data_IF_401134788474
#
_entry.id   IF_401134788474
#
_cell.length_a   1.000
_cell.length_b   1.000
_cell.length_c   1.000
_cell.angle_alpha   90.00
_cell.angle_beta   90.00
_cell.angle_gamma   90.00
#
_symmetry.space_group_name_H-M   'P 1'
#
loop_
_entity.id
_entity.type
_entity.pdbx_description
1 polymer ?
#
# COMPACT_ATOMS: atom_id res chain seq x y z
N UNK A 1 -22.40 -6.79 6.44
CA UNK A 1 -21.47 -6.26 6.98
C UNK A 1 -20.96 -6.15 8.29
N UNK A 2 -19.53 -6.73 8.50
CA UNK A 2 -19.16 -7.26 9.59
C UNK A 2 -18.74 -5.59 10.37
N UNK A 3 -19.14 -5.32 11.57
CA UNK A 3 -18.50 -3.86 12.24
C UNK A 3 -16.98 -4.16 12.63
N UNK A 4 -16.07 -3.21 12.63
CA UNK A 4 -14.90 -3.00 12.66
C UNK A 4 -14.73 -2.21 14.31
N UNK A 5 -14.79 -3.30 15.46
CA UNK A 5 -14.65 -2.99 16.19
C UNK A 5 -13.72 -2.42 16.95
N UNK A 6 -12.23 -2.34 16.99
CA UNK A 6 -11.31 -1.61 17.01
C UNK A 6 -10.58 -1.12 15.67
N UNK A 7 -10.97 -0.07 15.20
CA UNK A 7 -10.52 0.67 14.35
C UNK A 7 -8.88 1.29 14.51
N UNK A 8 -8.67 1.18 15.58
CA UNK A 8 -7.09 1.31 15.92
C UNK A 8 -6.04 0.30 15.87
N UNK A 9 -6.42 -0.78 15.55
CA UNK A 9 -5.63 -1.87 15.58
C UNK A 9 -5.92 -1.70 14.16
N UNK A 10 -4.65 -1.07 13.67
CA UNK A 10 -4.21 -1.14 12.24
C UNK A 10 -2.66 -0.11 11.97
N UNK A 11 -2.50 -0.38 10.48
CA UNK A 11 -1.42 0.23 9.56
C UNK A 11 -1.99 0.91 8.46
N UNK A 12 -0.88 1.94 7.98
CA UNK A 12 -1.12 2.22 6.74
C UNK A 12 -1.48 0.90 5.46
N UNK A 13 -2.05 1.36 4.53
CA UNK A 13 -2.23 0.60 3.11
C UNK A 13 -0.48 0.87 2.79
N UNK A 14 -0.02 -0.59 2.64
CA UNK A 14 1.14 -0.78 1.98
C UNK A 14 1.06 -0.85 0.06
N UNK A 15 1.14 0.36 -0.40
CA UNK A 15 0.98 1.04 -1.64
C UNK A 15 1.81 0.25 -2.58
N UNK A 16 2.91 -0.27 -2.30
CA UNK A 16 4.19 -1.24 -2.59
C UNK A 16 3.96 -2.59 -3.01
N UNK A 17 2.65 -3.37 -2.30
CA UNK A 17 2.86 -5.05 -2.10
C UNK A 17 2.36 -5.57 -3.66
N UNK A 18 3.09 -6.54 -4.00
CA UNK A 18 3.03 -7.00 -5.75
C UNK A 18 3.23 -8.57 -5.52
N UNK A 19 2.48 -9.35 -6.20
CA UNK A 19 2.75 -10.62 -6.54
C UNK A 19 2.48 -11.04 -7.76
N UNK A 20 3.52 -11.66 -8.79
CA UNK A 20 3.22 -12.61 -10.02
C UNK A 20 2.61 -14.20 -9.88
N UNK A 21 1.82 -14.22 -8.45
CA UNK A 21 1.59 -15.32 -8.70
C UNK A 21 0.48 -15.68 -9.35
N UNK A 22 0.20 -16.95 -10.09
CA UNK A 22 -1.04 -17.47 -10.73
C UNK A 22 -2.46 -17.13 -9.86
N UNK A 23 -2.01 -17.82 -8.97
CA UNK A 23 -3.28 -17.49 -7.83
C UNK A 23 -4.00 -16.18 -7.57
N UNK A 24 -3.14 -15.41 -7.46
CA UNK A 24 -3.23 -14.03 -6.92
C UNK A 24 -3.65 -13.05 -8.27
N UNK A 25 -3.43 -13.41 -9.40
CA UNK A 25 -4.08 -13.00 -10.49
C UNK A 25 -5.39 -13.79 -10.85
N UNK A 26 -5.60 -14.77 -10.54
CA UNK A 26 -7.06 -15.48 -10.77
C UNK A 26 -8.49 -15.32 -9.65
N UNK A 27 -7.62 -14.82 -8.28
CA UNK A 27 -8.71 -14.54 -6.69
C UNK A 27 -8.83 -12.21 -7.34
N UNK A 28 -7.96 -11.76 -8.19
CA UNK A 28 -7.83 -11.02 -8.41
C UNK A 28 -9.38 -10.39 -9.78
N UNK A 29 -9.27 -11.43 -10.88
CA UNK A 29 -9.46 -11.52 -11.80
C UNK A 29 -10.89 -12.13 -11.53
N UNK A 30 -11.56 -13.14 -11.00
CA UNK A 30 -12.78 -13.16 -9.98
C UNK A 30 -12.98 -12.59 -9.27
N UNK A 31 -12.56 -11.36 -8.47
CA UNK A 31 -13.23 -9.99 -8.15
C UNK A 31 -13.74 -8.76 -8.69
N UNK A 32 -12.63 -8.85 -9.70
CA UNK A 32 -13.02 -8.02 -11.08
C UNK A 32 -13.97 -8.76 -11.81
N UNK A 33 -14.47 -9.95 -12.78
CA UNK A 33 -15.45 -10.29 -13.04
C UNK A 33 -16.61 -10.22 -12.49
N UNK A 34 -16.93 -10.72 -11.20
CA UNK A 34 -18.11 -10.47 -10.08
C UNK A 34 -18.76 -9.11 -9.81
N UNK A 35 -17.56 -8.38 -9.57
CA UNK A 35 -17.91 -7.22 -9.18
C UNK A 35 -18.25 -5.96 -9.83
N UNK A 36 -16.56 -5.69 -9.89
CA UNK A 36 -16.20 -4.50 -10.97
C UNK A 36 -16.98 -4.47 -12.49
N UNK A 37 -17.47 -3.00 -12.69
CA UNK A 37 -17.72 -3.10 -13.73
C UNK A 37 -17.17 -3.00 -15.48
N UNK A 38 -17.46 -4.27 -16.43
CA UNK A 38 -16.34 -4.48 -17.42
C UNK A 38 -16.20 -2.68 -17.80
N UNK A 39 -14.54 -2.44 -18.19
CA UNK A 39 -14.09 -1.09 -18.43
C UNK A 39 -14.73 -1.17 -19.82
N UNK A 40 -15.98 -0.09 -19.79
CA UNK A 40 -16.51 0.76 -21.06
C UNK A 40 -16.25 2.21 -20.31
N UNK A 41 -14.73 2.74 -20.32
CA UNK A 41 -14.36 3.72 -20.37
C UNK A 41 -14.09 4.66 -21.58
N UNK A 42 -14.77 5.67 -21.84
CA UNK A 42 -14.30 6.22 -22.82
C UNK A 42 -13.43 7.62 -21.97
N UNK A 43 -11.90 7.71 -22.31
CA UNK A 43 -11.10 8.61 -22.15
C UNK A 43 -9.89 8.36 -22.08
N UNK A 44 -9.21 9.03 -21.44
CA UNK A 44 -7.20 8.84 -21.35
C UNK A 44 -6.95 7.17 -20.37
N UNK A 45 -5.92 6.25 -20.97
CA UNK A 45 -5.97 5.03 -20.43
C UNK A 45 -5.34 5.78 -19.12
N UNK A 46 -5.45 4.65 -18.06
CA UNK A 46 -5.07 4.94 -17.12
C UNK A 46 -3.55 4.83 -17.14
N UNK A 47 -2.31 5.52 -16.13
CA UNK A 47 -0.93 5.16 -16.17
C UNK A 47 -1.01 3.42 -15.03
N UNK A 48 -1.37 3.30 -14.16
CA UNK A 48 -1.84 2.27 -14.37
C UNK A 48 -3.10 1.33 -14.16
N UNK A 49 -3.03 0.07 -14.61
CA UNK A 49 -4.55 -0.83 -15.14
C UNK A 49 -5.43 -0.44 -13.75
N UNK A 50 -6.59 -0.58 -13.39
CA UNK A 50 -7.28 -0.33 -12.19
C UNK A 50 -7.26 -2.02 -11.72
N UNK A 51 -7.08 -2.90 -12.74
CA UNK A 51 -6.28 -4.39 -11.82
C UNK A 51 -4.99 -4.49 -11.22
N UNK A 52 -4.14 -3.31 -11.19
CA UNK A 52 -3.26 -3.17 -10.57
C UNK A 52 -3.58 -3.07 -9.17
N UNK A 53 -4.17 -1.46 -9.23
CA UNK A 53 -5.12 -1.09 -8.09
C UNK A 53 -5.73 -1.88 -7.10
N UNK A 54 -6.71 -2.60 -7.80
CA UNK A 54 -7.20 -3.87 -6.95
C UNK A 54 -6.19 -4.77 -6.49
N UNK A 55 -5.18 -5.54 -7.31
CA UNK A 55 -4.02 -6.43 -6.66
C UNK A 55 -3.20 -5.98 -5.64
N UNK A 56 -3.13 -4.64 -5.90
CA UNK A 56 -2.27 -4.14 -3.97
C UNK A 56 -3.23 -4.06 -2.78
N UNK A 57 -4.84 -3.16 -3.40
CA UNK A 57 -5.46 -3.76 -2.38
C UNK A 57 -5.85 -5.11 -1.31
N UNK A 58 -6.23 -6.30 -2.62
CA UNK A 58 -6.03 -7.51 -2.32
C UNK A 58 -4.70 -8.11 -1.60
N UNK A 59 -3.64 -7.60 -1.99
CA UNK A 59 -2.41 -8.44 -1.46
C UNK A 59 -2.55 -7.72 -0.19
N UNK A 60 -2.78 -6.22 -0.23
CA UNK A 60 -2.28 -5.74 1.40
C UNK A 60 -3.08 -6.08 2.24
N UNK A 61 -4.40 -6.27 2.13
CA UNK A 61 -5.32 -7.00 2.83
C UNK A 61 -4.57 -8.29 3.26
N UNK A 62 -4.77 -9.14 2.19
CA UNK A 62 -4.22 -10.57 2.71
C UNK A 62 -2.87 -10.67 3.68
N UNK A 63 -2.13 -9.60 3.72
CA UNK A 63 -0.97 -9.41 4.43
C UNK A 63 -1.13 -8.95 5.63
N UNK A 64 -2.00 -8.21 5.66
CA UNK A 64 -3.06 -7.83 7.14
C UNK A 64 -3.70 -9.01 7.56
N UNK A 65 -4.52 -9.34 7.19
CA UNK A 65 -5.05 -10.74 8.03
C UNK A 65 -4.25 -12.05 8.19
N UNK A 66 -3.06 -12.13 7.08
CA UNK A 66 -2.08 -12.92 7.54
C UNK A 66 -1.60 -12.60 9.36
N UNK A 67 -0.79 -11.40 9.32
CA UNK A 67 -0.80 -11.07 10.81
C UNK A 67 -1.86 -10.93 11.90
N UNK A 68 -2.60 -10.64 11.13
CA UNK A 68 -3.95 -10.83 12.59
C UNK A 68 -5.27 -10.47 11.66
N UNK A 69 -6.55 -11.33 11.82
CA UNK A 69 -7.80 -11.56 11.27
C UNK A 69 -8.63 -10.05 11.40
N UNK A 70 -8.10 -9.37 12.20
CA UNK A 70 -8.76 -8.01 12.63
C UNK A 70 -8.04 -7.04 12.36
N UNK A 71 -6.96 -7.07 11.95
CA UNK A 71 -5.99 -5.88 11.85
C UNK A 71 -6.54 -5.45 10.52
N UNK A 72 -6.79 -3.65 10.63
CA UNK A 72 -7.17 -2.50 9.55
C UNK A 72 -6.07 -2.32 8.68
N UNK A 73 -6.24 -2.11 7.68
CA UNK A 73 -5.13 -0.95 6.89
C UNK A 73 -6.21 0.37 6.40
N UNK A 74 -5.22 1.31 7.04
CA UNK A 74 -5.85 2.61 7.12
C UNK A 74 -5.82 3.24 5.66
N UNK A 75 -6.54 4.17 5.17
CA UNK A 75 -6.32 5.10 3.83
C UNK A 75 -7.48 5.76 3.86
N UNK A 76 -6.77 7.36 3.04
CA UNK A 76 -7.80 8.53 2.68
C UNK A 76 -8.52 8.14 1.31
N UNK A 77 -9.80 8.17 1.94
CA UNK A 77 -10.83 7.98 0.73
C UNK A 77 -11.00 9.68 0.10
N UNK A 78 -9.94 10.44 0.43
CA UNK A 78 -9.87 11.59 -0.19
C UNK A 78 -9.16 11.75 -1.45
N UNK A 79 -9.79 12.49 -2.72
CA UNK A 79 -8.82 12.24 -3.98
C UNK A 79 -7.85 12.71 -4.02
N UNK A 80 -7.70 13.67 -3.18
CA UNK A 80 -6.20 15.14 -3.10
C UNK A 80 -4.91 14.43 -2.38
N UNK A 81 -5.64 13.11 -1.54
CA UNK A 81 -4.24 12.27 -1.15
C UNK A 81 -3.28 11.70 -2.21
N UNK A 82 -4.17 11.11 -3.26
CA UNK A 82 -3.59 10.20 -4.38
C UNK A 82 -2.29 10.79 -5.28
N UNK A 83 -1.38 10.88 -4.92
CA UNK A 83 -0.32 11.59 -5.96
C UNK A 83 0.16 10.55 -6.94
N UNK A 84 0.01 10.44 -8.26
CA UNK A 84 0.45 9.13 -9.27
C UNK A 84 1.80 9.24 -10.07
N UNK A 85 2.44 10.74 -9.40
CA UNK A 85 3.67 11.27 -9.58
C UNK A 85 4.56 11.17 -8.51
N UNK A 86 4.61 11.26 -7.59
CA UNK A 86 5.10 11.11 -6.25
C UNK A 86 6.36 9.42 -6.60
N UNK A 87 7.50 10.00 -6.27
CA UNK A 87 8.65 9.00 -6.47
C UNK A 87 8.42 7.72 -5.31
N UNK A 88 7.59 8.10 -3.87
CA UNK A 88 7.18 6.82 -2.96
C UNK A 88 5.91 6.30 -3.55
N UNK A 89 5.37 6.64 -4.83
CA UNK A 89 4.42 6.05 -5.45
C UNK A 89 4.35 4.63 -6.87
N UNK A 90 5.66 4.19 -5.95
CA UNK A 90 5.69 2.64 -7.40
C UNK A 90 4.84 2.46 -8.45
N UNK A 91 3.82 2.07 -7.74
CA UNK A 91 2.88 1.46 -8.55
C UNK A 91 1.95 2.40 -9.30
N UNK A 92 1.94 3.71 -8.77
CA UNK A 92 1.28 4.46 -9.44
C UNK A 92 -0.48 4.38 -8.86
N UNK A 93 -0.67 3.97 -7.48
CA UNK A 93 -1.99 3.92 -6.85
C UNK A 93 -2.75 5.71 -7.30
N UNK A 94 -3.43 5.58 -7.72
CA UNK A 94 -4.78 6.68 -7.93
C UNK A 94 -6.00 6.67 -7.06
N UNK A 95 -6.69 7.67 -7.23
CA UNK A 95 -7.64 8.04 -6.66
C UNK A 95 -8.63 7.33 -6.86
N UNK A 96 -8.83 6.16 -8.28
CA UNK A 96 -9.31 5.14 -8.36
C UNK A 96 -9.65 3.99 -7.80
N UNK A 97 -8.71 3.84 -6.59
CA UNK A 97 -8.75 2.90 -6.12
C UNK A 97 -9.96 3.00 -4.79
N UNK A 98 -10.79 4.24 -4.96
CA UNK A 98 -11.46 4.79 -3.73
C UNK A 98 -13.02 4.05 -4.32
N UNK A 99 -13.70 4.16 -5.82
CA UNK A 99 -14.69 3.45 -6.67
C UNK A 99 -14.37 1.72 -5.99
N UNK A 100 -13.22 1.33 -5.90
CA UNK A 100 -12.96 0.00 -6.17
C UNK A 100 -13.34 -0.38 -4.82
N UNK A 101 -12.82 0.25 -3.46
CA UNK A 101 -13.05 0.08 -2.28
C UNK A 101 -14.49 -0.01 -2.04
N UNK A 102 -15.37 1.21 -2.27
CA UNK A 102 -16.81 1.51 -2.08
C UNK A 102 -17.39 -0.18 -2.93
N UNK A 103 -17.05 -0.16 -4.25
CA UNK A 103 -18.15 -1.56 -4.57
C UNK A 103 -17.64 -3.21 -4.11
N UNK A 104 -16.60 -2.87 -3.85
CA UNK A 104 -16.35 -4.33 -2.90
C UNK A 104 -16.87 -4.24 -1.04
N UNK A 105 -16.88 -3.09 -0.64
CA UNK A 105 -18.21 -2.91 0.33
C UNK A 105 -19.32 -2.95 0.14
N UNK A 106 -19.74 -2.23 -1.02
CA UNK A 106 -21.22 -2.80 -1.44
C UNK A 106 -21.50 -4.13 -1.81
N UNK A 107 -20.27 -4.96 -2.25
CA UNK A 107 -20.43 -6.52 -2.27
C UNK A 107 -20.04 -7.66 -0.98
N UNK A 108 -20.26 -7.00 0.01
CA UNK A 108 -19.78 -7.30 1.12
C UNK A 108 -18.68 -8.42 0.85
N UNK A 109 -17.52 -7.73 0.64
CA UNK A 109 -16.03 -8.35 0.64
C UNK A 109 -15.60 -7.79 1.46
N UNK A 110 -15.83 -6.18 2.14
CA UNK A 110 -14.48 -5.90 2.77
C UNK A 110 -15.92 -5.56 3.82
N UNK A 111 -15.08 -4.98 5.05
CA UNK A 111 -15.60 -4.10 5.95
C UNK A 111 -15.03 -2.83 6.32
N UNK A 112 -15.74 -1.75 6.45
CA UNK A 112 -15.67 -0.59 6.63
C UNK A 112 -15.86 -0.20 8.16
N UNK A 113 -14.39 1.25 8.30
CA UNK A 113 -14.86 1.92 9.64
C UNK A 113 -14.52 3.53 9.21
N UNK A 114 -15.54 4.63 9.16
CA UNK A 114 -15.24 5.01 8.27
C UNK A 114 -14.60 6.51 9.28
N UNK A 115 -13.43 6.93 8.47
CA UNK A 115 -12.80 8.19 8.64
C UNK A 115 -13.15 9.28 9.64
N UNK A 116 -12.73 9.96 10.88
CA UNK A 116 -13.35 11.02 10.97
C UNK A 116 -12.28 12.50 11.17
N UNK A 117 -12.33 13.52 11.10
CA UNK A 117 -11.63 14.92 11.07
C UNK A 117 -12.60 16.13 11.83
N UNK A 118 -12.06 16.20 12.46
CA UNK A 118 -13.00 17.65 13.48
C UNK A 118 -11.54 18.52 13.71
N UNK A 119 -10.65 18.71 13.08
CA UNK A 119 -9.81 19.61 12.80
C UNK A 119 -8.21 19.24 13.11
N UNK A 120 -7.56 20.33 12.38
CA UNK A 120 -5.73 19.60 12.77
C UNK A 120 -5.31 19.37 13.89
N UNK A 121 -4.85 18.24 14.04
CA UNK A 121 -3.88 18.08 15.42
C UNK A 121 -5.09 17.12 16.23
N UNK A 122 -5.81 17.50 16.12
CA UNK A 122 -7.28 16.47 17.07
C UNK A 122 -7.02 15.14 17.40
N UNK A 123 -7.29 15.18 18.29
CA UNK A 123 -7.19 13.20 18.68
C UNK A 123 -8.52 12.58 18.59
N UNK A 124 -8.37 11.48 17.83
CA UNK A 124 -9.13 10.90 17.47
C UNK A 124 -9.66 10.95 15.80
N UNK A 125 -9.08 12.10 15.35
CA UNK A 125 -8.84 12.03 13.85
C UNK A 125 -8.07 11.02 13.05
N UNK A 126 -8.72 10.10 12.26
CA UNK A 126 -8.31 9.02 11.49
C UNK A 126 -8.64 8.86 10.00
N UNK A 127 -8.13 8.60 9.21
CA UNK A 127 -8.90 7.84 7.82
C UNK A 127 -9.41 6.83 7.65
N UNK A 128 -9.79 6.33 6.84
CA UNK A 128 -11.36 5.05 6.56
C UNK A 128 -9.93 4.23 7.19
N UNK A 129 -11.07 3.17 8.16
CA UNK A 129 -10.06 1.48 7.93
C UNK A 129 -11.03 0.74 7.30
N UNK A 130 -10.50 -0.03 6.69
CA UNK A 130 -10.77 -1.25 6.31
C UNK A 130 -10.41 -2.64 5.95
N UNK A 131 -11.26 -3.72 6.31
CA UNK A 131 -10.98 -4.86 6.56
C UNK A 131 -11.19 -5.87 5.58
N UNK A 132 -10.77 -7.22 5.28
CA UNK A 132 -11.30 -8.09 4.60
C UNK A 132 -12.36 -8.29 5.09
N UNK A 133 -13.62 -9.07 4.83
CA UNK A 133 -14.93 -9.17 5.30
C UNK A 133 -14.89 -10.83 5.73
N UNK A 134 -15.68 -11.66 6.28
CA UNK A 134 -15.69 -13.14 6.76
C UNK A 134 -15.62 -13.57 5.10
N UNK A 135 -15.98 -13.43 4.37
CA UNK A 135 -16.44 -13.70 2.82
C UNK A 135 -15.22 -13.75 2.31
N UNK A 136 -14.66 -12.64 2.27
CA UNK A 136 -13.29 -12.74 1.63
C UNK A 136 -11.95 -13.37 2.22
N UNK A 137 -11.45 -13.08 3.72
CA UNK A 137 -10.82 -14.30 4.48
C UNK A 137 -11.15 -15.29 4.00
N UNK A 138 -12.66 -16.14 4.18
CA UNK A 138 -12.43 -17.48 3.26
C UNK A 138 -11.94 -17.69 2.26
N UNK A 139 -11.86 -16.58 1.05
CA UNK A 139 -11.18 -17.10 0.15
C UNK A 139 -9.27 -17.11 -0.04
N UNK A 140 -9.15 -15.90 0.92
CA UNK A 140 -7.55 -15.57 1.58
C UNK A 140 -7.35 -17.27 1.77
N UNK A 141 -8.16 -17.91 2.76
CA UNK A 141 -7.69 -19.24 3.65
C UNK A 141 -7.93 -20.46 2.53
N UNK A 142 -9.02 -20.33 1.48
CA UNK A 142 -8.86 -21.32 -0.06
C UNK A 142 -7.66 -21.10 -1.13
N UNK A 143 -7.25 -19.71 -1.05
CA UNK A 143 -5.82 -19.28 -1.88
C UNK A 143 -4.85 -20.37 -1.50
N UNK A 144 -4.28 -20.67 -2.47
CA UNK A 144 -2.86 -21.55 -3.13
C UNK A 144 -1.67 -20.62 -3.16
N UNK A 145 -1.47 -19.74 -2.58
CA UNK A 145 -0.19 -18.69 -2.45
C UNK A 145 -0.02 -18.67 -0.90
N UNK A 146 0.97 -18.32 -0.30
CA UNK A 146 1.71 -17.71 1.00
C UNK A 146 2.17 -16.51 1.06
N UNK A 147 2.82 -16.01 1.87
CA UNK A 147 2.94 -14.98 2.51
C UNK A 147 4.39 -14.63 1.75
N UNK A 148 5.15 -15.81 1.35
CA UNK A 148 6.89 -15.34 0.62
C UNK A 148 6.59 -15.20 -0.78
N UNK A 149 4.93 -15.80 -1.28
CA UNK A 149 4.45 -15.01 -2.73
C UNK A 149 4.16 -13.69 -2.76
N UNK A 150 3.70 -13.01 -2.04
CA UNK A 150 3.68 -11.51 -1.99
C UNK A 150 4.95 -10.73 -1.44
N UNK A 151 5.92 -10.21 -2.54
CA UNK A 151 6.85 -9.25 -2.66
C UNK A 151 6.40 -7.50 -2.45
N UNK A 152 7.72 -7.03 -2.56
CA UNK A 152 7.38 -5.59 -2.82
C UNK A 152 7.40 -5.14 -4.43
N UNK A 153 7.50 -4.26 -4.29
CA UNK A 153 7.16 -3.53 -5.83
C UNK A 153 8.64 -3.31 -6.85
N UNK A 154 9.47 -4.05 -7.80
CA UNK A 154 10.63 -3.15 -7.85
C UNK A 154 11.36 -2.39 -8.14
N UNK A 155 9.85 -1.10 -8.61
CA UNK A 155 10.15 0.00 -8.20
C UNK A 155 10.27 0.77 -6.81
N UNK A 156 9.94 0.16 -6.11
CA UNK A 156 9.86 1.22 -4.50
C UNK A 156 11.19 2.24 -4.30
N UNK A 157 10.81 3.04 -4.12
CA UNK A 157 11.83 4.20 -4.01
C UNK A 157 12.70 3.31 -2.60
N UNK A 158 13.78 3.19 -2.33
CA UNK A 158 14.41 3.34 -1.03
C UNK A 158 15.10 4.26 -0.17
N UNK A 159 15.07 5.20 -0.35
CA UNK A 159 15.34 6.15 -0.07
C UNK A 159 14.03 7.47 0.38
N UNK A 160 14.19 7.44 1.34
CA UNK A 160 12.89 8.47 1.91
C UNK A 160 13.79 9.67 2.18
N UNK A 161 13.22 11.12 1.91
CA UNK A 161 13.35 12.38 2.10
C UNK A 161 12.61 12.68 3.24
N UNK A 162 12.74 12.93 4.35
CA UNK A 162 11.22 14.02 5.42
C UNK A 162 12.28 15.30 5.43
N UNK A 163 11.04 16.15 5.82
CA UNK A 163 11.24 17.57 6.01
C UNK A 163 11.40 17.05 7.43
N UNK A 164 11.03 18.62 8.04
CA UNK A 164 11.42 19.05 9.58
C UNK A 164 9.91 18.39 10.03
N UNK A 165 8.79 18.09 9.75
CA UNK A 165 7.40 17.86 10.15
C UNK A 165 7.13 16.75 10.10
N UNK A 166 8.18 15.34 9.31
CA UNK A 166 7.83 14.12 9.07
C UNK A 166 7.07 13.82 7.99
N UNK A 167 7.23 15.08 6.65
CA UNK A 167 6.39 14.92 5.59
C UNK A 167 7.71 14.27 4.63
N UNK A 168 7.50 13.47 3.79
CA UNK A 168 8.46 12.91 2.80
C UNK A 168 8.09 14.00 1.64
N UNK A 169 9.18 14.22 1.16
CA UNK A 169 9.39 15.34 0.03
C UNK A 169 10.21 14.97 -0.98
N UNK A 170 10.08 15.00 -2.24
CA UNK A 170 10.53 14.69 -3.78
C UNK A 170 11.74 15.02 -3.47
N UNK A 171 12.63 14.49 -4.13
CA UNK A 171 14.50 15.12 -4.51
C UNK A 171 14.43 14.51 -6.20
N UNK A 172 15.77 15.51 -6.44
CA UNK A 172 15.88 15.08 -7.82
C UNK A 172 17.32 14.03 -7.57
N UNK A 173 16.79 12.92 -8.54
CA UNK A 173 18.15 11.83 -8.94
C UNK A 173 19.99 12.79 -8.82
N UNK A 174 20.48 12.57 -7.55
CA UNK A 174 22.10 12.94 -8.70
C UNK A 174 22.68 11.89 -8.02
N UNK A 175 24.34 11.99 -8.80
CA UNK A 175 25.05 10.81 -8.53
C UNK A 175 25.30 10.03 -7.09
N UNK A 176 25.08 10.91 -6.20
CA UNK A 176 24.76 11.05 -4.29
C UNK A 176 23.70 9.87 -4.34
N UNK A 177 22.00 10.56 -4.59
CA UNK A 177 21.42 9.89 -4.11
C UNK A 177 21.16 8.67 -5.61
N UNK A 178 21.05 8.08 -6.34
CA UNK A 178 22.22 7.05 -6.99
C UNK A 178 22.30 6.02 -6.40
N UNK A 179 24.06 6.87 -6.01
CA UNK A 179 24.99 6.11 -5.22
C UNK A 179 24.36 5.48 -3.90
N UNK A 180 23.68 6.22 -2.96
CA UNK A 180 22.85 6.03 -1.49
C UNK A 180 22.05 4.70 -2.31
N UNK A 181 21.33 4.79 -2.83
CA UNK A 181 20.32 3.77 -3.20
C UNK A 181 21.12 2.92 -3.79
N UNK A 182 22.11 2.45 -5.08
CA UNK A 182 22.56 1.50 -4.99
C UNK A 182 23.06 0.92 -3.64
N UNK A 183 23.58 1.51 -2.76
CA UNK A 183 24.40 0.50 -1.27
C UNK A 183 23.23 0.42 -0.87
N UNK A 184 21.87 0.57 -0.21
CA UNK A 184 20.82 0.26 0.09
C UNK A 184 20.16 -1.08 0.00
N UNK A 185 19.76 -1.05 -1.40
CA UNK A 185 20.27 -2.14 -2.35
C UNK A 185 20.98 -3.11 -2.29
N UNK A 186 22.07 -3.25 -2.28
CA UNK A 186 22.96 -4.03 -2.25
C UNK A 186 22.59 -4.91 -0.96
N UNK A 187 22.89 -3.69 0.38
CA UNK A 187 22.76 -4.39 1.71
C UNK A 187 21.63 -5.02 1.71
N UNK A 188 20.00 -5.08 1.32
CA UNK A 188 19.09 -5.31 0.75
C UNK A 188 19.35 -7.07 0.47
N UNK A 189 20.08 -6.69 -0.34
CA UNK A 189 19.61 -8.08 -1.21
C UNK A 189 20.44 -9.07 -0.01
N UNK A 190 22.11 -8.59 0.17
CA UNK A 190 22.91 -9.46 1.05
C UNK A 190 21.62 -10.36 2.85
N UNK A 191 21.26 -9.25 2.81
CA UNK A 191 20.18 -9.59 4.40
C UNK A 191 19.27 -10.43 3.89
N UNK A 192 18.73 -10.38 2.97
CA UNK A 192 17.88 -11.66 2.75
C UNK A 192 18.23 -12.75 1.94
N UNK A 193 19.61 -12.71 1.76
CA UNK A 193 20.16 -13.83 1.74
C UNK A 193 20.65 -14.75 2.72
N UNK A 194 20.85 -13.86 3.45
CA UNK A 194 21.41 -14.46 5.09
C UNK A 194 21.09 -15.16 5.62
N UNK A 195 19.02 -14.48 5.77
CA UNK A 195 18.23 -14.83 6.77
C UNK A 195 17.58 -15.96 6.38
N UNK A 196 17.73 -17.03 7.27
CA UNK A 196 16.54 -18.16 7.18
C UNK A 196 15.02 -17.51 6.76
N UNK A 197 14.45 -17.92 5.78
CA UNK A 197 13.21 -17.62 5.29
C UNK A 197 12.02 -17.70 5.96
N UNK A 198 11.95 -17.59 7.59
CA UNK A 198 11.04 -18.24 8.44
C UNK A 198 10.42 -16.72 9.09
N UNK A 199 9.38 -16.46 8.49
CA UNK A 199 8.45 -15.12 9.05
C UNK A 199 9.11 -13.73 9.66
N UNK A 200 10.57 -13.25 8.91
CA UNK A 200 11.08 -12.13 8.96
C UNK A 200 10.76 -11.04 7.73
N UNK A 201 10.38 -9.95 8.22
CA UNK A 201 10.87 -8.85 7.01
C UNK A 201 12.29 -8.15 7.51
N UNK A 202 13.50 -8.71 7.50
CA UNK A 202 14.90 -7.52 7.93
C UNK A 202 15.25 -7.13 6.70
N UNK A 203 14.66 -6.42 6.74
CA UNK A 203 15.40 -5.21 5.34
C UNK A 203 14.94 -3.73 6.03
N UNK A 204 16.37 -2.74 6.23
CA UNK A 204 16.39 -2.05 6.04
C UNK A 204 15.04 -1.28 4.74
N UNK A 205 14.19 -1.41 5.00
CA UNK A 205 13.12 -1.23 3.78
C UNK A 205 12.86 0.37 3.34
N UNK A 206 13.80 1.15 3.92
CA UNK A 206 14.24 2.72 3.24
C UNK A 206 15.03 3.20 4.24
N UNK A 207 16.63 3.69 3.83
CA UNK A 207 16.84 4.36 4.12
C UNK A 207 16.57 5.81 4.17
N UNK A 208 16.28 6.70 5.29
CA UNK A 208 15.98 7.82 5.71
C UNK A 208 16.74 9.01 6.16
N UNK A 209 16.44 9.90 4.97
CA UNK A 209 17.44 10.67 4.79
C UNK A 209 16.56 12.48 5.70
N UNK A 210 17.26 13.22 6.08
CA UNK A 210 16.38 14.49 7.00
C UNK A 210 17.23 15.84 6.28
N UNK A 211 16.19 16.37 6.06
CA UNK A 211 16.57 17.91 5.47
C UNK A 211 17.24 18.78 6.73
N UNK A 212 18.24 18.75 6.93
CA UNK A 212 19.19 19.38 8.14
C UNK A 212 19.16 21.28 6.90
N UNK A 213 18.06 21.80 8.29
CA UNK A 213 17.50 23.57 7.63
C UNK A 213 18.81 24.42 7.95
N UNK A 214 19.70 24.05 8.65
CA UNK A 214 21.36 24.61 8.83
C UNK A 214 22.09 24.91 7.92
N UNK A 215 22.08 23.97 6.55
CA UNK A 215 22.88 24.27 4.97
C UNK A 215 21.88 24.84 4.12
N UNK A 216 21.14 25.65 4.32
CA UNK A 216 19.84 26.32 3.48
C UNK A 216 20.02 27.92 4.12
N UNK A 217 20.33 28.04 5.14
CA UNK A 217 20.14 29.65 5.00
C UNK A 217 21.58 30.43 4.69
N UNK A 218 21.88 30.25 3.82
CA UNK A 218 22.94 31.00 2.94
C UNK A 218 22.88 31.38 1.28
N UNK A 219 21.62 32.13 1.13
CA UNK A 219 21.61 33.44 0.20
C UNK A 219 20.44 34.28 1.07
#
# INVERSE_FOLDING_TARGET
>A
MGDIENPWHSRPIDVHRWSDHPEVAALCDRIWDEYLPSDKTSGPKPKTAFRHQLRVLVLDLYVAWLEDPELCIGMSMSSNYWDTTSRYNALHISKKIIPIIRTLDEAGLLDLAKGSYSGPYVRGNRTTRIRASEALQGWFAEAAFQRDDVGRAAGEELIVLRDTNEGNVEYEDTDETIRMREEVRRYNEVTVAALPQVGFEPIVRNAVLRLNVSLYRRR
#
